data_IF_205996044188
#
_entry.id   IF_205996044188
#
_cell.length_a   1.000
_cell.length_b   1.000
_cell.length_c   1.000
_cell.angle_alpha   90.00
_cell.angle_beta   90.00
_cell.angle_gamma   90.00
#
_symmetry.space_group_name_H-M   'P 1'
#
loop_
_entity.id
_entity.type
_entity.pdbx_description
1 polymer ?
#
# COMPACT_ATOMS: atom_id res chain seq x y z
N UNK A 1 14.03 4.24 -16.87
CA UNK A 1 13.43 5.50 -16.37
C UNK A 1 14.72 6.35 -16.30
N UNK A 2 14.55 7.15 -17.46
CA UNK A 2 15.97 8.35 -16.98
C UNK A 2 14.93 9.32 -16.46
N UNK A 3 15.47 10.13 -15.09
CA UNK A 3 15.14 10.93 -14.64
C UNK A 3 15.58 12.15 -14.69
N UNK A 4 15.33 12.97 -15.82
CA UNK A 4 15.56 14.21 -16.32
C UNK A 4 16.47 15.39 -15.57
N UNK A 5 16.01 15.17 -14.04
CA UNK A 5 16.56 15.99 -12.76
C UNK A 5 17.31 15.25 -11.87
N UNK A 6 17.80 14.11 -12.07
CA UNK A 6 18.95 13.33 -11.18
C UNK A 6 19.96 13.07 -11.54
N UNK A 7 21.26 13.00 -11.26
CA UNK A 7 22.49 12.37 -11.44
C UNK A 7 22.51 11.35 -12.56
N UNK A 8 23.25 11.15 -13.66
CA UNK A 8 22.99 10.37 -14.63
C UNK A 8 23.97 9.35 -14.15
N UNK A 9 23.22 8.23 -13.85
CA UNK A 9 23.93 6.71 -13.27
C UNK A 9 23.84 5.69 -14.42
N UNK A 10 24.97 5.12 -14.89
CA UNK A 10 25.29 3.96 -15.74
C UNK A 10 23.99 3.28 -16.15
N UNK A 11 23.71 2.66 -16.99
CA UNK A 11 22.16 1.83 -16.88
C UNK A 11 22.56 0.60 -16.34
N UNK A 12 23.97 0.02 -16.44
CA UNK A 12 24.45 -0.92 -15.29
C UNK A 12 24.53 -1.61 -14.14
N UNK A 13 24.68 -0.03 -13.67
CA UNK A 13 24.55 0.16 -12.26
C UNK A 13 22.96 0.37 -11.84
N UNK A 14 22.13 1.38 -12.28
CA UNK A 14 20.43 1.08 -12.47
C UNK A 14 20.49 -0.58 -12.24
N UNK A 15 20.42 -1.53 -13.58
CA UNK A 15 20.08 -2.60 -13.71
C UNK A 15 20.67 -3.67 -12.16
N UNK A 16 22.05 -3.11 -11.97
CA UNK A 16 22.52 -4.38 -10.76
C UNK A 16 22.17 -3.76 -9.25
N UNK A 17 21.35 -3.11 -8.81
CA UNK A 17 20.89 -2.20 -7.90
C UNK A 17 19.21 -2.35 -7.96
N UNK A 18 18.73 -2.76 -9.08
CA UNK A 18 16.76 -2.64 -9.37
C UNK A 18 16.69 -4.22 -8.68
N UNK A 19 18.00 -5.15 -8.55
CA UNK A 19 17.80 -6.38 -8.32
C UNK A 19 17.75 -6.86 -6.70
N UNK A 20 18.07 -5.86 -6.13
CA UNK A 20 17.63 -5.77 -4.65
C UNK A 20 16.48 -4.94 -4.43
N UNK A 21 15.74 -4.02 -5.48
CA UNK A 21 14.93 -2.98 -4.44
C UNK A 21 13.82 -4.50 -4.18
N UNK A 22 12.97 -3.66 -3.57
CA UNK A 22 11.93 -4.82 -2.66
C UNK A 22 10.64 -5.33 -3.61
N UNK A 23 10.64 -3.71 -4.56
CA UNK A 23 9.49 -4.21 -5.16
C UNK A 23 9.70 -4.86 -6.56
N UNK A 24 10.76 -5.22 -6.58
CA UNK A 24 11.45 -5.83 -8.07
C UNK A 24 11.90 -7.59 -7.64
N UNK A 25 12.37 -7.97 -6.39
CA UNK A 25 12.19 -9.51 -5.66
C UNK A 25 10.76 -10.59 -6.08
N UNK A 26 11.03 -11.42 -6.13
CA UNK A 26 10.24 -12.44 -6.26
C UNK A 26 9.31 -12.37 -4.83
N UNK A 27 7.59 -12.31 -4.39
CA UNK A 27 7.03 -12.20 -3.49
C UNK A 27 7.39 -13.21 -2.62
N UNK A 28 8.01 -14.28 -2.78
CA UNK A 28 8.28 -15.20 -1.35
C UNK A 28 9.57 -14.64 -0.67
N UNK A 29 10.22 -14.01 -1.90
CA UNK A 29 11.44 -12.93 -1.14
C UNK A 29 11.18 -11.78 -0.45
N UNK A 30 10.28 -11.02 -1.06
CA UNK A 30 9.54 -9.66 -0.58
C UNK A 30 8.72 -10.39 0.87
N UNK A 31 8.24 -10.73 0.78
CA UNK A 31 7.61 -11.67 2.09
C UNK A 31 8.20 -11.79 3.18
N UNK A 32 9.57 -12.84 2.66
CA UNK A 32 9.91 -13.13 3.72
C UNK A 32 10.81 -11.49 4.70
N UNK A 33 11.76 -10.96 3.48
CA UNK A 33 12.16 -9.83 3.79
C UNK A 33 11.33 -8.51 4.60
N UNK A 34 10.11 -8.32 4.14
CA UNK A 34 9.18 -7.23 5.01
C UNK A 34 8.95 -8.07 6.43
N UNK A 35 8.49 -9.25 6.33
CA UNK A 35 8.12 -9.98 7.58
C UNK A 35 9.20 -9.52 8.84
N UNK A 36 10.69 -10.10 8.09
CA UNK A 36 11.69 -10.10 8.78
C UNK A 36 12.32 -8.54 9.15
N UNK A 37 11.65 -7.90 8.44
CA UNK A 37 12.16 -6.17 9.15
C UNK A 37 11.00 -5.77 9.84
N UNK A 38 9.47 -6.15 9.92
CA UNK A 38 8.57 -5.92 10.76
C UNK A 38 9.01 -6.75 12.52
N UNK A 39 9.54 -7.77 12.43
CA UNK A 39 9.81 -8.69 13.59
C UNK A 39 11.37 -8.18 14.45
N UNK A 40 11.89 -7.62 13.53
CA UNK A 40 12.85 -7.11 14.20
C UNK A 40 12.34 -5.33 14.44
N UNK A 41 12.05 -4.93 14.10
CA UNK A 41 11.33 -3.75 14.18
C UNK A 41 10.33 -3.63 15.61
N UNK A 42 9.61 -4.60 15.50
CA UNK A 42 9.00 -5.08 17.13
C UNK A 42 9.94 -5.67 17.80
N UNK A 43 10.00 -6.16 17.92
CA UNK A 43 11.78 -6.51 18.89
C UNK A 43 11.85 -5.67 19.49
N UNK A 44 12.84 -4.53 18.61
CA UNK A 44 13.57 -3.38 19.09
C UNK A 44 12.69 -2.30 20.15
N UNK A 45 11.38 -2.08 20.10
CA UNK A 45 10.31 -1.11 20.31
C UNK A 45 9.86 -1.52 21.59
N UNK A 46 9.76 -3.05 21.32
CA UNK A 46 9.09 -3.84 22.33
C UNK A 46 8.46 -2.74 24.16
N UNK A 47 9.48 -2.76 24.61
CA UNK A 47 9.81 -1.93 25.31
C UNK A 47 9.98 -0.36 25.61
N UNK A 48 9.69 0.29 24.36
CA UNK A 48 9.75 1.78 24.56
C UNK A 48 8.23 2.42 24.22
N UNK A 49 8.93 3.67 24.46
CA UNK A 49 7.33 4.54 24.81
C UNK A 49 7.09 5.27 23.77
N UNK A 50 7.84 5.25 22.61
CA UNK A 50 7.76 6.01 21.55
C UNK A 50 6.15 5.40 20.62
N UNK A 51 6.19 6.57 20.19
CA UNK A 51 4.62 6.33 18.87
C UNK A 51 5.12 6.26 17.78
N UNK A 52 4.95 5.25 16.84
CA UNK A 52 5.40 5.09 15.70
C UNK A 52 4.24 5.38 14.55
N UNK A 53 4.25 5.61 13.32
CA UNK A 53 3.37 5.88 11.94
C UNK A 53 3.78 5.67 11.10
N UNK A 54 3.39 4.46 10.76
CA UNK A 54 3.86 3.84 9.12
C UNK A 54 2.50 4.31 8.53
N UNK A 55 2.61 4.57 6.82
CA UNK A 55 1.94 4.68 5.80
C UNK A 55 2.53 3.70 4.94
N UNK A 56 1.36 3.21 4.00
CA UNK A 56 1.31 2.13 2.98
C UNK A 56 2.21 0.66 3.33
N UNK A 57 2.89 0.39 4.21
CA UNK A 57 3.90 -0.69 4.52
C UNK A 57 2.86 -1.63 4.88
N UNK A 58 1.75 -1.50 5.43
CA UNK A 58 1.04 -3.12 5.95
C UNK A 58 -0.10 -3.37 5.22
N UNK A 59 -1.18 -2.70 4.70
CA UNK A 59 -1.87 -2.96 3.65
C UNK A 59 -1.34 -3.22 2.00
N UNK A 60 -1.49 -2.03 2.10
CA UNK A 60 -1.37 -1.62 0.46
C UNK A 60 0.13 -2.07 -0.41
N UNK A 61 1.27 -2.15 0.43
CA UNK A 61 2.46 -2.77 0.11
C UNK A 61 2.49 -4.27 -0.67
N UNK A 62 2.16 -4.60 0.46
CA UNK A 62 1.54 -6.30 0.23
C UNK A 62 0.79 -6.96 -0.65
N UNK A 63 -0.35 -5.78 -0.89
CA UNK A 63 -1.75 -5.96 -1.71
C UNK A 63 -1.01 -5.62 -3.56
N UNK A 64 0.09 -4.38 -3.08
CA UNK A 64 0.77 -3.61 -4.58
C UNK A 64 1.33 -5.47 -5.26
N UNK A 65 2.28 -5.86 -4.04
CA UNK A 65 3.19 -6.87 -4.69
C UNK A 65 2.44 -8.11 -5.23
N UNK A 66 1.19 -8.52 -4.48
CA UNK A 66 0.36 -9.97 -4.17
C UNK A 66 -0.01 -9.65 -5.48
N UNK A 67 -1.04 -8.95 -5.54
CA UNK A 67 -2.67 -8.42 -6.46
C UNK A 67 -1.44 -8.14 -7.62
N UNK A 68 -1.01 -6.89 -7.52
CA UNK A 68 -0.50 -6.07 -8.67
C UNK A 68 0.47 -6.66 -9.94
N UNK A 69 1.83 -6.60 -8.90
CA UNK A 69 3.13 -6.77 -9.87
C UNK A 69 2.50 -8.58 -9.61
N UNK A 70 2.12 -9.67 -8.99
CA UNK A 70 2.10 -10.92 -9.45
C UNK A 70 1.10 -11.78 -9.61
N UNK A 71 -0.17 -11.45 -9.52
CA UNK A 71 -1.55 -11.76 -9.76
C UNK A 71 -1.42 -12.97 -8.65
N UNK A 72 -1.17 -13.17 -7.72
CA UNK A 72 -0.90 -14.14 -6.54
C UNK A 72 -2.35 -14.91 -6.13
N UNK A 73 -2.76 -15.66 -5.75
CA UNK A 73 -3.79 -16.34 -5.27
C UNK A 73 -4.26 -14.94 -3.88
N UNK A 74 -5.61 -14.70 -3.69
CA UNK A 74 -5.89 -13.99 -3.01
C UNK A 74 -5.81 -14.25 -1.61
N UNK A 75 -6.02 -15.63 -1.12
CA UNK A 75 -5.35 -16.05 0.49
C UNK A 75 -4.36 -15.87 0.77
N UNK A 76 -2.94 -15.71 -0.44
CA UNK A 76 -1.51 -15.56 0.00
C UNK A 76 -1.78 -14.26 0.93
N UNK A 77 -2.16 -13.47 -0.26
CA UNK A 77 -2.01 -11.76 0.17
C UNK A 77 -2.87 -11.35 1.41
N UNK A 78 -3.87 -12.12 1.30
CA UNK A 78 -4.68 -11.76 3.19
C UNK A 78 -3.47 -12.49 4.04
N UNK A 79 -2.98 -13.74 3.64
CA UNK A 79 -1.76 -14.62 4.66
C UNK A 79 -1.26 -13.96 5.23
N UNK A 80 -0.50 -13.14 3.98
CA UNK A 80 0.83 -12.44 4.29
C UNK A 80 0.48 -11.00 4.92
N UNK A 81 -0.86 -9.99 4.99
CA UNK A 81 -1.28 -9.36 5.57
C UNK A 81 -1.31 -9.59 7.54
N UNK A 82 -2.30 -11.14 7.32
CA UNK A 82 -2.26 -11.78 8.44
C UNK A 82 -1.22 -11.70 9.67
N UNK A 83 0.27 -11.98 8.49
CA UNK A 83 1.16 -12.56 9.19
C UNK A 83 1.88 -11.15 10.01
N UNK A 84 1.85 -10.02 9.20
CA UNK A 84 2.24 -9.01 9.87
C UNK A 84 1.72 -8.15 10.94
N UNK A 85 -0.02 -8.44 10.78
CA UNK A 85 -0.84 -8.32 11.99
C UNK A 85 -0.60 -9.37 13.61
N UNK A 86 -0.09 -10.27 13.07
CA UNK A 86 0.73 -11.50 14.20
C UNK A 86 1.35 -10.75 15.01
N UNK A 87 2.54 -10.39 13.80
CA UNK A 87 3.89 -9.85 14.30
C UNK A 87 3.96 -8.33 15.45
N UNK A 88 2.77 -7.74 14.71
CA UNK A 88 2.75 -6.15 15.31
C UNK A 88 1.66 -6.14 16.51
N UNK A 89 1.07 -7.54 16.73
CA UNK A 89 0.25 -7.19 17.50
C UNK A 89 0.42 -6.92 19.47
N UNK A 90 1.93 -7.33 19.72
CA UNK A 90 2.05 -6.53 21.19
C UNK A 90 2.49 -5.77 21.00
N UNK A 91 3.03 -4.77 20.20
CA UNK A 91 2.73 -3.40 20.07
C UNK A 91 1.64 -2.55 20.02
N UNK A 92 0.27 -3.52 20.21
CA UNK A 92 -0.92 -2.71 20.42
C UNK A 92 -1.11 -1.89 19.34
N UNK A 93 -1.13 -1.97 18.10
CA UNK A 93 -1.38 -1.40 17.12
C UNK A 93 -2.39 -0.75 16.74
N UNK A 94 -2.73 0.01 16.43
CA UNK A 94 -3.81 0.98 16.13
C UNK A 94 -4.12 1.10 14.10
N UNK A 95 -4.89 0.36 13.30
CA UNK A 95 -4.87 0.45 12.13
C UNK A 95 -5.97 1.74 11.70
N UNK A 96 -5.38 2.72 11.22
CA UNK A 96 -6.60 3.71 10.66
C UNK A 96 -6.43 3.46 9.01
N UNK A 97 -7.46 2.97 7.88
CA UNK A 97 -8.06 2.76 6.74
C UNK A 97 -8.86 3.48 6.18
N UNK A 98 -7.78 4.38 5.49
CA UNK A 98 -8.89 5.96 4.40
C UNK A 98 -9.63 5.19 2.97
N UNK A 99 -10.90 5.47 3.54
CA UNK A 99 -11.78 5.17 2.22
C UNK A 99 -12.15 6.31 1.40
N UNK A 100 -12.29 6.24 0.39
CA UNK A 100 -12.97 7.31 -0.49
C UNK A 100 -14.10 6.25 -0.89
N UNK A 101 -15.54 7.18 -1.07
CA UNK A 101 -16.68 7.12 -1.68
C UNK A 101 -16.71 6.88 -2.97
N UNK A 102 -15.91 7.77 -3.72
CA UNK A 102 -15.62 7.88 -4.98
C UNK A 102 -14.62 7.47 -5.50
N UNK A 103 -13.57 6.69 -5.52
CA UNK A 103 -12.09 6.40 -5.96
C UNK A 103 -12.24 6.75 -7.19
N UNK A 104 -12.61 6.71 -8.16
CA UNK A 104 -12.69 7.05 -9.74
C UNK A 104 -12.61 8.41 -9.70
N UNK A 105 -13.61 9.17 -9.27
CA UNK A 105 -13.57 11.11 -8.98
C UNK A 105 -12.59 11.07 -8.48
N UNK A 106 -11.62 10.88 -7.64
CA UNK A 106 -10.41 10.77 -6.88
C UNK A 106 -9.21 10.35 -7.95
N UNK A 107 -9.03 9.79 -8.55
CA UNK A 107 -8.33 8.98 -9.37
C UNK A 107 -7.83 9.96 -10.57
N UNK A 108 -8.80 10.03 -11.26
CA UNK A 108 -9.41 10.68 -12.62
C UNK A 108 -9.05 12.39 -11.56
N UNK A 109 -8.92 13.37 -10.75
CA UNK A 109 -8.67 14.44 -10.31
C UNK A 109 -6.79 13.97 -9.99
N UNK A 110 -6.54 13.06 -9.67
CA UNK A 110 -5.40 13.10 -9.37
C UNK A 110 -4.63 12.73 -10.92
N UNK A 111 -4.89 12.33 -11.86
CA UNK A 111 -4.53 12.27 -12.85
C UNK A 111 -4.37 13.91 -13.84
N UNK A 112 -5.46 14.48 -13.55
CA UNK A 112 -5.28 15.89 -14.03
C UNK A 112 -4.70 17.07 -13.50
N UNK A 113 -4.68 16.43 -11.95
CA UNK A 113 -3.74 17.43 -11.37
C UNK A 113 -2.03 17.13 -11.24
N UNK A 114 -1.48 15.82 -11.74
CA UNK A 114 0.16 15.44 -11.44
C UNK A 114 0.65 15.33 -12.57
N UNK A 115 1.78 15.68 -12.83
CA UNK A 115 2.69 15.15 -14.16
C UNK A 115 2.08 14.16 -15.12
N UNK A 116 2.03 14.34 -16.48
CA UNK A 116 1.55 13.40 -17.26
C UNK A 116 2.20 11.94 -17.34
N UNK A 117 3.90 11.91 -17.06
CA UNK A 117 5.10 10.77 -16.76
C UNK A 117 4.59 9.68 -15.72
N UNK A 118 3.75 10.83 -14.43
CA UNK A 118 2.99 9.78 -13.39
C UNK A 118 1.95 9.10 -13.32
N UNK A 119 1.13 9.95 -14.43
CA UNK A 119 -0.46 8.72 -14.26
C UNK A 119 -0.25 7.96 -15.67
N UNK A 120 1.47 8.18 -16.85
CA UNK A 120 1.50 6.89 -17.45
C UNK A 120 2.16 6.41 -17.11
N UNK A 121 3.26 6.22 -16.25
CA UNK A 121 3.56 5.12 -15.02
C UNK A 121 2.58 4.07 -14.35
N UNK A 122 1.86 5.13 -13.65
CA UNK A 122 0.86 4.36 -12.63
C UNK A 122 -0.01 3.57 -13.98
N UNK A 123 -0.75 3.95 -14.54
CA UNK A 123 -1.16 3.40 -15.41
C UNK A 123 -0.63 2.03 -15.99
N UNK A 124 0.66 2.14 -16.84
CA UNK A 124 1.74 0.62 -17.16
C UNK A 124 1.50 -0.10 -15.84
N UNK A 125 2.14 0.48 -14.93
CA UNK A 125 1.91 -0.64 -13.82
C UNK A 125 1.11 -1.36 -13.25
N UNK A 126 -0.17 -0.57 -13.40
CA UNK A 126 -1.27 -1.47 -12.85
C UNK A 126 -1.85 -2.31 -14.09
N UNK A 127 -1.65 -2.17 -14.98
CA UNK A 127 -1.99 -2.86 -16.40
C UNK A 127 -1.20 -3.43 -17.39
N UNK A 128 -0.05 -3.53 -17.13
CA UNK A 128 1.11 -4.31 -17.88
C UNK A 128 1.74 -5.52 -17.29
N UNK A 129 1.32 -5.75 -16.00
CA UNK A 129 1.46 -7.04 -15.27
C UNK A 129 0.77 -7.44 -14.54
N UNK A 130 0.73 -8.00 -13.67
CA UNK A 130 -0.20 -9.23 -13.17
C UNK A 130 -1.69 -9.22 -13.29
N UNK A 131 -2.10 -8.79 -12.22
CA UNK A 131 -3.57 -8.90 -12.13
C UNK A 131 -4.30 -8.29 -13.27
N UNK A 132 -3.94 -6.83 -13.39
CA UNK A 132 -4.21 -5.91 -14.87
C UNK A 132 -4.40 -6.65 -16.00
N UNK A 133 -2.85 -7.38 -16.57
CA UNK A 133 -2.79 -7.69 -17.81
C UNK A 133 -3.71 -8.89 -17.68
N UNK A 134 -3.73 -9.68 -16.60
CA UNK A 134 -3.81 -11.29 -16.88
C UNK A 134 -5.61 -10.65 -17.17
N UNK A 135 -6.41 -9.87 -15.99
CA UNK A 135 -7.72 -9.62 -17.01
C UNK A 135 -7.85 -8.99 -17.77
N UNK A 136 -6.81 -8.17 -18.50
CA UNK A 136 -7.57 -7.35 -19.95
C UNK A 136 -7.33 -6.14 -20.02
N UNK A 137 -6.99 -5.62 -18.39
CA UNK A 137 -7.22 -4.05 -18.09
C UNK A 137 -6.10 -3.33 -19.12
N UNK A 138 -6.82 -2.47 -19.69
CA UNK A 138 -6.20 -1.36 -20.67
C UNK A 138 -6.40 0.40 -20.18
N UNK A 139 -5.16 0.87 -20.32
CA UNK A 139 -5.12 2.52 -19.80
C UNK A 139 -6.05 2.75 -18.82
N UNK A 140 -6.68 4.26 -18.38
CA UNK A 140 -7.38 4.41 -17.13
C UNK A 140 -8.03 3.90 -16.83
N UNK A 141 -9.42 3.51 -17.82
CA UNK A 141 -10.51 2.44 -17.37
C UNK A 141 -10.28 1.09 -17.12
N UNK A 142 -8.72 0.72 -17.61
CA UNK A 142 -8.74 -0.82 -17.09
C UNK A 142 -7.88 -0.43 -15.60
N UNK A 143 -7.15 0.96 -15.41
CA UNK A 143 -6.46 1.34 -13.63
C UNK A 143 -7.86 1.46 -12.94
N UNK A 144 -9.12 1.59 -13.16
CA UNK A 144 -10.52 1.88 -12.30
C UNK A 144 -11.00 0.26 -11.89
N UNK A 145 -11.22 -0.30 -12.93
CA UNK A 145 -11.34 -1.64 -12.60
C UNK A 145 -10.41 -2.55 -11.61
N UNK A 146 -9.17 -2.24 -12.14
CA UNK A 146 -8.12 -3.06 -11.04
C UNK A 146 -7.93 -2.57 -9.62
N UNK A 147 -8.31 -0.95 -9.82
CA UNK A 147 -8.54 -0.13 -8.25
C UNK A 147 -9.70 -0.81 -7.21
N UNK A 148 -10.39 -0.85 -7.72
CA UNK A 148 -12.18 -1.70 -7.41
C UNK A 148 -12.10 -3.07 -7.24
N UNK A 149 -10.85 -3.90 -7.65
CA UNK A 149 -10.67 -5.11 -7.27
C UNK A 149 -9.67 -5.10 -6.25
N UNK A 150 -8.81 -4.36 -6.42
CA UNK A 150 -7.68 -3.75 -4.81
C UNK A 150 -8.61 -3.64 -4.04
N UNK A 151 -9.57 -2.71 -4.09
CA UNK A 151 -10.59 -2.57 -2.53
C UNK A 151 -10.93 -3.32 -1.87
N UNK A 152 -11.74 -4.42 -2.95
CA UNK A 152 -12.78 -5.33 -2.35
C UNK A 152 -11.45 -6.11 -1.81
N UNK A 153 -10.64 -6.46 -2.54
CA UNK A 153 -9.16 -7.32 -1.32
C UNK A 153 -8.72 -6.71 -0.14
N UNK A 154 -8.62 -5.10 -0.16
CA UNK A 154 -8.43 -4.72 0.95
C UNK A 154 -9.56 -4.44 2.11
N UNK A 155 -10.64 -4.45 1.56
CA UNK A 155 -11.91 -4.62 2.48
C UNK A 155 -12.09 -6.12 2.94
N UNK A 156 -11.68 -7.01 2.00
CA UNK A 156 -11.84 -8.45 3.16
C UNK A 156 -10.43 -8.52 4.09
N UNK A 157 -9.26 -8.13 3.79
CA UNK A 157 -8.44 -7.94 4.78
C UNK A 157 -8.86 -7.56 5.77
N UNK A 158 -9.39 -6.28 6.03
CA UNK A 158 -9.58 -4.71 6.83
C UNK A 158 -10.84 -6.23 7.89
N UNK A 159 -11.43 -6.59 7.22
CA UNK A 159 -12.28 -7.59 7.77
C UNK A 159 -12.01 -8.41 8.65
N UNK A 160 -10.91 -9.36 8.09
CA UNK A 160 -10.16 -10.33 8.90
C UNK A 160 -9.24 -10.06 9.97
N UNK A 161 -8.66 -8.39 9.78
CA UNK A 161 -7.91 -8.67 11.05
C UNK A 161 -8.52 -8.19 12.16
N UNK A 162 -7.37 -8.96 13.41
CA UNK A 162 -8.23 -8.68 14.77
C UNK A 162 -7.78 -7.62 15.57
N UNK A 163 -6.59 -6.49 15.30
CA UNK A 163 -5.81 -5.80 15.78
C UNK A 163 -7.22 -4.17 15.57
N UNK A 164 -6.63 -3.97 16.72
CA UNK A 164 -7.89 -2.47 16.76
C UNK A 164 -7.42 -1.36 15.28
N UNK A 165 -9.19 -1.30 14.51
CA UNK A 165 -8.56 -0.72 13.31
C UNK A 165 -10.25 0.28 13.41
N UNK A 166 -9.88 1.10 12.64
CA UNK A 166 -10.74 2.36 12.28
C UNK A 166 -11.03 2.42 10.91
N UNK A 167 -12.42 2.50 10.34
CA UNK A 167 -12.21 3.63 8.60
C UNK A 167 -12.56 4.83 8.61
N UNK A 168 -11.83 5.65 7.89
CA UNK A 168 -12.37 7.26 7.92
C UNK A 168 -12.44 7.65 6.40
N UNK A 169 -13.57 8.44 6.46
CA UNK A 169 -13.95 8.88 5.43
C UNK A 169 -12.93 10.24 5.13
N UNK A 170 -12.50 10.25 3.66
CA UNK A 170 -12.09 11.46 3.27
C UNK A 170 -12.71 11.85 1.62
N UNK A 171 -13.87 11.37 1.81
CA UNK A 171 -14.60 12.10 0.27
C UNK A 171 -14.69 13.57 0.43
N UNK A 172 -15.01 14.18 1.42
CA UNK A 172 -15.21 15.65 1.43
C UNK A 172 -13.73 16.49 1.09
N UNK A 173 -12.89 15.72 1.03
CA UNK A 173 -11.43 16.51 0.72
C UNK A 173 -11.02 17.40 1.40
N UNK A 174 -11.48 17.89 2.50
CA UNK A 174 -11.26 19.14 3.44
C UNK A 174 -10.36 18.75 4.87
N UNK A 175 -9.18 19.05 4.74
CA UNK A 175 -8.00 18.81 5.33
C UNK A 175 -8.41 18.88 6.75
N UNK A 176 -8.87 19.74 7.09
CA UNK A 176 -9.06 20.38 8.68
C UNK A 176 -10.61 19.69 8.91
N UNK A 177 -11.55 19.13 8.82
CA UNK A 177 -12.41 18.17 9.06
C UNK A 177 -11.95 17.37 9.28
N UNK A 178 -11.06 16.61 8.34
CA UNK A 178 -10.17 15.28 8.21
C UNK A 178 -9.15 14.91 9.27
N UNK A 179 -8.54 16.37 10.17
CA UNK A 179 -8.30 16.20 10.95
C UNK A 179 -8.68 15.81 12.78
N UNK A 180 -9.69 16.52 12.48
CA UNK A 180 -10.17 16.61 14.04
C UNK A 180 -10.80 15.32 14.09
N UNK A 181 -10.94 14.57 12.89
CA UNK A 181 -11.59 13.03 13.13
C UNK A 181 -10.83 12.08 13.39
N UNK A 182 -9.75 12.32 12.82
CA UNK A 182 -8.19 11.33 12.89
C UNK A 182 -7.91 11.85 14.73
N UNK A 183 -8.10 13.58 14.91
CA UNK A 183 -7.66 13.99 16.02
C UNK A 183 -8.52 12.95 17.63
N UNK A 184 -9.96 12.97 17.21
CA UNK A 184 -10.83 12.02 17.84
C UNK A 184 -10.48 10.60 17.93
N UNK A 185 -10.12 9.87 17.32
CA UNK A 185 -9.44 8.89 17.30
C UNK A 185 -8.61 8.29 18.21
N UNK A 186 -7.76 8.66 17.77
CA UNK A 186 -6.35 8.77 18.64
C UNK A 186 -6.40 9.13 19.79
N UNK A 187 -7.12 10.10 20.50
CA UNK A 187 -7.73 10.72 21.77
C UNK A 187 -8.23 9.57 22.11
N UNK A 188 -9.61 8.69 21.60
CA UNK A 188 -10.36 7.75 22.19
C UNK A 188 -9.07 6.58 22.31
N UNK A 189 -8.29 6.10 21.40
CA UNK A 189 -7.07 5.13 21.35
C UNK A 189 -6.14 5.30 23.00
N UNK A 190 -5.51 6.45 22.71
CA UNK A 190 -4.39 6.38 23.78
C UNK A 190 -5.03 6.70 25.12
N UNK A 191 -6.05 6.43 25.70
CA UNK A 191 -6.66 6.86 26.95
C UNK A 191 -6.50 5.85 27.46
#
# INVERSE_FOLDING_TARGET
>A
MNNEYGPSFPNEWLHAVAKYDIYELPLDQNRKFVTGKWKKFTESVLNGTDTFIFDCCFIQNPVTMGMIKYDSNKEDVISYVLELATIAARLNPLLIYVEQNDPEHSFRKAVGERPKEWSEGFIDYYTNQGYGKNEGCKGLEGTLQVLHARRELENEIFNRLKIAKKKVDNSSNHMNDYKKVLAGILSEYFR
#
